data_IF_437332922758
#
_entry.id   IF_437332922758
#
_cell.length_a   1.000
_cell.length_b   1.000
_cell.length_c   1.000
_cell.angle_alpha   90.00
_cell.angle_beta   90.00
_cell.angle_gamma   90.00
#
_symmetry.space_group_name_H-M   'P 1'
#
loop_
_entity.id
_entity.type
_entity.pdbx_description
1 polymer ?
#
# COMPACT_ATOMS: atom_id res chain seq x y z
N UNK A 1 -5.84 22.62 70.88
CA UNK A 1 -7.08 21.50 70.32
C UNK A 1 -6.27 22.08 69.00
N UNK A 2 -5.57 21.46 68.32
CA UNK A 2 -4.60 20.74 67.14
C UNK A 2 -5.82 20.18 66.01
N UNK A 3 -6.00 21.07 65.02
CA UNK A 3 -6.99 20.97 64.05
C UNK A 3 -6.07 20.32 62.91
N UNK A 4 -6.04 18.50 62.49
CA UNK A 4 -4.96 18.20 61.59
C UNK A 4 -5.95 18.24 60.27
N UNK A 5 -5.68 19.19 58.83
CA UNK A 5 -6.43 18.97 58.08
C UNK A 5 -5.90 17.79 56.91
N UNK A 6 -6.09 16.99 56.53
CA UNK A 6 -5.51 16.49 55.53
C UNK A 6 -6.29 16.37 54.09
N UNK A 7 -5.06 16.57 53.48
CA UNK A 7 -5.06 17.17 52.08
C UNK A 7 -4.92 15.54 51.18
N UNK A 8 -6.08 15.14 50.72
CA UNK A 8 -6.23 14.53 49.52
C UNK A 8 -6.04 14.21 48.64
N UNK A 9 -4.68 14.34 47.78
CA UNK A 9 -4.46 14.26 46.70
C UNK A 9 -4.70 13.42 45.67
N UNK A 10 -6.23 13.73 44.95
CA UNK A 10 -6.34 12.89 43.80
C UNK A 10 -5.39 12.66 42.51
N UNK A 11 -4.25 12.01 42.06
CA UNK A 11 -3.57 11.34 41.57
C UNK A 11 -4.59 10.88 40.60
N UNK A 12 -4.77 12.26 39.34
CA UNK A 12 -5.53 11.33 37.94
C UNK A 12 -4.47 11.06 36.99
N UNK A 13 -4.82 9.42 36.90
CA UNK A 13 -4.59 8.88 36.14
C UNK A 13 -5.34 9.02 34.22
N UNK A 14 -3.91 9.77 33.98
CA UNK A 14 -4.20 9.86 32.89
C UNK A 14 -4.24 8.67 31.95
N UNK A 15 -5.00 8.19 31.38
CA UNK A 15 -5.14 6.83 30.52
C UNK A 15 -4.53 7.47 29.35
N UNK A 16 -3.38 6.64 28.63
CA UNK A 16 -3.10 6.94 27.59
C UNK A 16 -4.26 6.56 26.61
N UNK A 17 -4.94 7.72 26.14
CA UNK A 17 -5.86 7.48 25.17
C UNK A 17 -4.64 6.99 23.70
N UNK A 18 -4.94 5.45 23.46
CA UNK A 18 -4.71 5.15 22.46
C UNK A 18 -5.91 5.91 21.19
N UNK A 19 -5.15 6.58 20.35
CA UNK A 19 -5.94 7.19 19.24
C UNK A 19 -5.69 5.99 18.36
N UNK A 20 -7.40 5.33 18.19
CA UNK A 20 -7.17 4.47 17.51
C UNK A 20 -7.03 4.59 15.83
N UNK A 21 -6.23 4.05 15.47
CA UNK A 21 -5.67 4.69 13.89
C UNK A 21 -6.85 4.61 13.35
N UNK A 22 -6.98 5.59 12.93
CA UNK A 22 -8.18 6.21 12.01
C UNK A 22 -8.14 6.11 10.54
N UNK A 23 -8.33 4.82 9.70
CA UNK A 23 -8.11 5.20 8.37
C UNK A 23 -8.97 5.73 7.97
N UNK A 24 -8.66 6.49 7.02
CA UNK A 24 -9.21 7.63 5.86
C UNK A 24 -9.14 6.84 4.49
N UNK A 25 -10.22 6.86 4.42
CA UNK A 25 -10.44 7.14 2.19
C UNK A 25 -9.74 7.80 1.89
N UNK A 26 -8.58 7.60 1.37
CA UNK A 26 -7.45 8.64 0.34
C UNK A 26 -8.96 8.05 -1.14
N UNK A 27 -8.61 9.35 -1.89
CA UNK A 27 -9.40 9.41 -3.22
C UNK A 27 -8.07 10.00 -4.58
N UNK A 28 -7.78 9.56 -5.22
CA UNK A 28 -6.99 9.68 -6.00
C UNK A 28 -6.68 10.75 -6.57
N UNK A 29 -6.34 12.00 -7.04
CA UNK A 29 -6.39 13.52 -7.53
C UNK A 29 -7.11 13.32 -8.89
N UNK A 30 -6.36 12.25 -9.97
CA UNK A 30 -7.21 11.85 -10.98
C UNK A 30 -8.51 11.59 -11.31
N UNK A 31 -8.82 10.96 -9.89
CA UNK A 31 -10.36 10.02 -10.10
C UNK A 31 -9.99 8.69 -10.28
N UNK A 32 -8.94 8.25 -10.65
CA UNK A 32 -8.73 6.71 -11.10
C UNK A 32 -8.89 5.71 -10.37
N UNK A 33 -8.94 5.84 -8.51
CA UNK A 33 -8.95 4.98 -7.62
C UNK A 33 -9.59 5.62 -6.30
N UNK A 34 -9.66 4.38 -4.99
CA UNK A 34 -9.82 5.02 -3.82
C UNK A 34 -8.88 3.41 -3.11
N UNK A 35 -8.39 4.46 -1.91
CA UNK A 35 -8.01 3.46 -0.90
C UNK A 35 -7.57 3.57 0.51
N UNK A 36 -7.49 2.91 1.48
CA UNK A 36 -7.74 3.31 2.47
C UNK A 36 -6.28 3.10 3.47
N UNK A 37 -5.73 4.40 3.93
CA UNK A 37 -4.86 4.69 4.68
C UNK A 37 -4.94 5.14 6.22
N UNK A 38 -4.04 4.78 6.89
CA UNK A 38 -4.17 5.04 8.59
C UNK A 38 -3.98 6.62 8.73
N UNK A 39 -3.71 7.59 7.53
CA UNK A 39 -3.14 8.51 8.10
C UNK A 39 -2.58 9.12 6.48
N UNK A 40 -1.82 10.48 6.66
CA UNK A 40 -1.93 11.15 5.13
C UNK A 40 -0.88 10.55 4.32
N UNK A 41 -0.70 9.51 3.36
CA UNK A 41 -0.09 9.16 2.59
C UNK A 41 0.62 10.53 1.58
N UNK A 42 2.11 10.40 1.77
CA UNK A 42 2.74 11.17 0.38
C UNK A 42 2.78 11.04 -0.69
N UNK A 43 3.07 11.81 -1.52
CA UNK A 43 2.78 11.50 -3.24
C UNK A 43 4.23 12.15 -3.55
N UNK A 44 4.72 11.02 -4.60
CA UNK A 44 5.43 11.15 -5.21
C UNK A 44 5.77 10.59 -6.55
N UNK A 45 6.71 11.48 -7.56
CA UNK A 45 6.44 11.34 -9.04
C UNK A 45 7.89 11.39 -8.88
N UNK A 46 8.16 10.16 -10.28
CA UNK A 46 9.31 9.86 -10.61
C UNK A 46 9.35 9.37 -12.07
N UNK A 47 10.22 9.23 -12.90
CA UNK A 47 10.23 9.29 -14.19
C UNK A 47 11.32 7.67 -14.78
N UNK A 48 10.84 6.89 -15.08
CA UNK A 48 12.08 5.61 -15.73
C UNK A 48 11.93 5.62 -16.69
N UNK A 49 13.52 5.54 -17.04
CA UNK A 49 13.99 4.91 -18.83
C UNK A 49 13.24 3.91 -19.21
N UNK A 50 12.32 3.91 -20.01
CA UNK A 50 11.88 2.70 -21.40
C UNK A 50 13.37 2.10 -22.28
N UNK A 51 12.71 1.25 -22.20
CA UNK A 51 13.91 0.63 -23.27
C UNK A 51 14.12 1.38 -24.92
N UNK A 52 13.09 2.33 -25.15
CA UNK A 52 13.10 3.13 -27.02
C UNK A 52 13.62 4.51 -26.26
N UNK A 53 14.26 4.38 -25.27
CA UNK A 53 14.97 5.96 -24.67
C UNK A 53 13.73 7.09 -24.55
N UNK A 54 12.55 6.61 -24.19
CA UNK A 54 11.39 7.22 -23.82
C UNK A 54 11.45 7.31 -22.10
N UNK A 55 10.46 8.08 -21.43
CA UNK A 55 10.82 7.75 -19.81
C UNK A 55 8.89 7.23 -20.00
N UNK A 56 8.65 6.19 -19.31
CA UNK A 56 7.26 6.06 -17.85
C UNK A 56 7.37 7.06 -16.86
N UNK A 57 6.58 7.90 -16.54
CA UNK A 57 5.99 8.37 -15.61
C UNK A 57 5.42 7.46 -15.24
N UNK A 58 5.58 7.37 -13.12
CA UNK A 58 5.10 6.94 -12.13
C UNK A 58 4.69 8.45 -11.23
N UNK A 59 3.34 7.94 -10.43
CA UNK A 59 3.22 8.72 -9.56
C UNK A 59 2.68 7.68 -8.48
N UNK A 60 3.56 7.95 -7.00
CA UNK A 60 3.25 7.17 -5.87
C UNK A 60 2.50 7.28 -4.77
N UNK A 61 1.62 7.36 -3.75
CA UNK A 61 0.87 7.60 -2.87
C UNK A 61 1.76 6.66 -1.49
N UNK A 62 2.21 6.87 -1.20
CA UNK A 62 3.12 6.11 0.38
C UNK A 62 2.65 6.80 1.96
N UNK A 63 2.77 5.63 2.66
CA UNK A 63 3.00 6.09 4.40
C UNK A 63 3.51 5.10 4.67
N UNK A 64 4.34 5.06 5.34
CA UNK A 64 5.37 4.40 6.91
C UNK A 64 4.54 4.90 7.79
N UNK A 65 4.18 3.85 8.28
CA UNK A 65 3.48 3.63 9.87
C UNK A 65 4.83 3.33 11.06
N UNK A 66 5.40 3.32 10.58
CA UNK A 66 6.98 2.87 11.42
C UNK A 66 7.16 1.41 11.71
N UNK A 67 5.84 0.56 11.53
CA UNK A 67 5.87 -1.09 11.60
C UNK A 67 5.71 -1.38 10.04
N UNK A 68 4.65 -0.60 9.12
CA UNK A 68 4.60 -1.33 7.39
C UNK A 68 5.17 -0.34 6.67
N UNK A 69 4.86 0.02 5.35
CA UNK A 69 5.15 0.72 4.53
C UNK A 69 4.01 0.78 3.51
N UNK A 70 3.00 1.17 3.02
CA UNK A 70 1.61 0.97 2.83
C UNK A 70 1.58 2.02 0.95
N UNK A 71 1.73 1.37 0.39
CA UNK A 71 2.02 2.21 -0.96
C UNK A 71 1.29 1.57 -2.71
N UNK A 72 0.74 3.13 -3.13
CA UNK A 72 -0.07 2.61 -4.98
C UNK A 72 0.91 3.11 -5.41
N UNK A 73 0.97 2.49 -6.50
CA UNK A 73 1.83 3.04 -7.45
C UNK A 73 1.39 2.99 -8.95
N UNK A 74 1.38 4.09 -9.78
CA UNK A 74 0.49 4.39 -11.06
C UNK A 74 1.40 4.95 -12.15
N UNK A 75 1.44 3.81 -12.70
CA UNK A 75 3.14 4.04 -13.90
C UNK A 75 2.20 4.26 -15.21
N UNK A 76 2.51 5.45 -15.82
CA UNK A 76 1.64 5.91 -17.18
C UNK A 76 2.40 5.12 -18.49
N UNK A 77 1.64 3.89 -19.11
CA UNK A 77 2.18 3.19 -19.88
C UNK A 77 0.85 4.06 -20.79
N UNK A 78 0.10 4.87 -20.96
CA UNK A 78 -0.98 5.50 -21.99
C UNK A 78 -0.52 5.38 -23.40
N UNK A 79 0.89 6.14 -23.49
CA UNK A 79 1.69 6.38 -24.81
C UNK A 79 1.93 5.41 -25.28
N UNK A 80 1.81 4.38 -24.95
CA UNK A 80 2.98 3.02 -25.26
C UNK A 80 2.17 2.11 -25.89
N UNK A 81 2.45 1.25 -26.64
CA UNK A 81 1.61 -0.20 -26.96
C UNK A 81 2.18 -1.24 -26.19
N UNK A 82 1.50 -1.44 -25.03
CA UNK A 82 1.95 -2.16 -24.58
C UNK A 82 0.50 -3.25 -24.39
N UNK A 83 0.75 -4.78 -24.09
CA UNK A 83 0.03 -5.59 -23.97
C UNK A 83 0.06 -6.06 -22.44
N UNK A 84 -1.09 -5.89 -21.91
CA UNK A 84 -1.72 -5.63 -20.90
C UNK A 84 -1.94 -6.84 -19.30
N UNK A 85 -1.58 -7.74 -20.44
CA UNK A 85 -1.09 -9.60 -19.35
C UNK A 85 0.44 -9.52 -19.44
N UNK A 86 1.28 -9.14 -20.77
CA UNK A 86 2.65 -8.90 -20.44
C UNK A 86 2.78 -8.23 -19.59
N UNK A 87 1.93 -6.77 -19.68
CA UNK A 87 2.70 -5.69 -18.28
C UNK A 87 2.46 -5.94 -16.88
N UNK A 88 1.03 -7.13 -16.47
CA UNK A 88 1.32 -7.51 -15.00
C UNK A 88 1.98 -8.73 -14.89
N UNK A 89 2.03 -9.56 -15.46
CA UNK A 89 3.02 -10.56 -16.15
C UNK A 89 4.71 -10.40 -15.33
N UNK A 90 5.15 -9.03 -16.02
CA UNK A 90 6.42 -8.98 -15.80
C UNK A 90 6.61 -8.18 -14.34
N UNK A 91 5.81 -7.60 -14.40
CA UNK A 91 5.60 -6.78 -12.61
C UNK A 91 5.67 -7.90 -11.58
N UNK A 92 4.73 -8.89 -11.84
CA UNK A 92 4.53 -10.04 -10.72
C UNK A 92 6.18 -10.94 -11.08
N UNK A 93 6.67 -10.87 -11.96
CA UNK A 93 8.25 -11.18 -12.22
C UNK A 93 9.01 -10.82 -11.34
N UNK A 94 8.98 -9.45 -11.54
CA UNK A 94 10.36 -8.28 -11.14
C UNK A 94 9.90 -8.61 -9.15
N UNK A 95 9.03 -8.84 -8.43
CA UNK A 95 7.85 -8.70 -8.02
C UNK A 95 8.99 -10.09 -6.99
N UNK A 96 8.48 -11.20 -7.51
CA UNK A 96 9.15 -12.45 -7.44
C UNK A 96 10.86 -12.22 -7.16
N UNK A 97 11.52 -11.86 -8.25
CA UNK A 97 13.06 -11.52 -8.27
C UNK A 97 13.68 -11.08 -6.91
N UNK A 98 12.80 -10.21 -6.30
CA UNK A 98 13.60 -9.42 -5.25
C UNK A 98 13.56 -10.86 -3.76
N UNK A 99 12.42 -11.71 -4.25
CA UNK A 99 11.93 -12.73 -2.94
C UNK A 99 12.95 -13.37 -2.73
N UNK A 100 13.05 -14.22 -2.29
CA UNK A 100 13.62 -15.34 -1.25
C UNK A 100 12.95 -16.54 -1.07
N UNK A 101 11.43 -15.91 -0.65
CA UNK A 101 9.69 -16.99 -1.03
C UNK A 101 8.63 -16.06 -1.18
N UNK A 102 8.22 -17.63 -2.39
CA UNK A 102 6.91 -16.93 -2.93
C UNK A 102 5.89 -17.54 -2.19
N UNK A 103 5.00 -16.67 -0.96
CA UNK A 103 4.11 -17.42 -0.24
C UNK A 103 2.65 -17.73 -1.25
N UNK A 104 2.40 -16.97 -1.77
CA UNK A 104 1.62 -17.02 -2.64
C UNK A 104 1.25 -16.26 -3.74
N UNK A 105 0.89 -16.86 -5.35
CA UNK A 105 0.72 -16.22 -5.90
C UNK A 105 -0.67 -16.65 -7.18
N UNK A 106 -1.28 -15.57 -6.89
CA UNK A 106 -2.82 -16.23 -7.88
C UNK A 106 -3.21 -14.57 -8.73
N UNK A 107 -4.14 -15.10 -9.45
CA UNK A 107 -5.10 -14.61 -10.32
C UNK A 107 -5.88 -14.04 -9.45
N UNK A 108 -6.08 -12.35 -9.57
CA UNK A 108 -7.09 -11.65 -9.07
C UNK A 108 -7.80 -10.47 -10.08
N UNK A 109 -9.19 -10.37 -9.44
CA UNK A 109 -10.59 -9.61 -9.89
C UNK A 109 -10.49 -8.64 -8.67
N UNK A 110 -10.92 -7.58 -9.72
CA UNK A 110 -10.98 -6.28 -8.60
C UNK A 110 -12.23 -5.62 -9.77
N UNK A 111 -13.31 -5.14 -9.56
CA UNK A 111 -13.88 -3.97 -10.26
C UNK A 111 -14.41 -4.30 -11.52
N UNK A 112 -14.19 -5.52 -12.29
CA UNK A 112 -14.20 -6.01 -13.63
C UNK A 112 -12.68 -6.27 -14.10
N UNK A 113 -11.87 -5.51 -13.31
CA UNK A 113 -10.45 -5.96 -13.80
C UNK A 113 -9.77 -7.14 -13.72
N UNK A 114 -9.16 -8.14 -14.38
CA UNK A 114 -7.82 -9.26 -14.21
C UNK A 114 -6.60 -8.94 -13.67
N UNK A 115 -6.30 -9.12 -12.33
CA UNK A 115 -4.86 -8.78 -12.34
C UNK A 115 -4.14 -10.24 -11.34
N UNK A 116 -3.07 -10.07 -10.58
CA UNK A 116 -2.15 -10.71 -10.22
C UNK A 116 -1.98 -10.09 -8.61
N UNK A 117 -2.06 -11.21 -7.50
CA UNK A 117 -2.30 -11.18 -6.33
C UNK A 117 -1.21 -11.70 -6.30
N UNK A 118 -0.19 -11.37 -4.86
CA UNK A 118 1.32 -11.81 -4.52
C UNK A 118 1.40 -11.48 -3.34
N UNK A 119 1.96 -13.19 -2.34
CA UNK A 119 2.86 -12.65 -1.25
C UNK A 119 4.03 -13.30 -1.38
N UNK A 120 4.94 -12.28 -0.95
CA UNK A 120 6.26 -12.31 -1.05
C UNK A 120 7.40 -12.06 0.23
N UNK A 121 8.06 -13.25 0.88
CA UNK A 121 9.33 -12.98 1.47
C UNK A 121 10.46 -12.50 0.83
N UNK A 122 10.97 -11.69 1.42
CA UNK A 122 12.49 -10.56 0.78
C UNK A 122 13.47 -11.43 2.06
N UNK A 123 14.64 -11.52 1.40
CA UNK A 123 16.22 -11.78 2.12
C UNK A 123 16.23 -11.29 3.40
N UNK A 124 15.69 -9.86 4.07
CA UNK A 124 15.33 -9.35 5.21
C UNK A 124 14.36 -10.10 6.46
N UNK A 125 13.32 -11.03 5.49
CA UNK A 125 12.21 -11.04 6.74
C UNK A 125 10.90 -10.17 6.10
N UNK A 126 11.36 -9.41 5.88
CA UNK A 126 9.99 -8.96 5.21
C UNK A 126 9.13 -9.21 4.22
N UNK A 127 7.41 -9.12 4.37
CA UNK A 127 6.50 -9.59 3.55
C UNK A 127 6.05 -9.25 3.07
N UNK A 128 6.07 -8.72 1.73
CA UNK A 128 5.32 -7.95 0.48
C UNK A 128 4.17 -8.80 0.57
N UNK A 129 2.87 -8.16 0.07
CA UNK A 129 1.37 -8.22 -0.32
C UNK A 129 1.58 -7.22 -1.36
N UNK A 130 1.26 -7.83 -2.58
CA UNK A 130 0.92 -7.05 -3.78
C UNK A 130 -0.44 -7.56 -4.81
N UNK A 131 -0.92 -6.56 -5.35
CA UNK A 131 -2.13 -6.58 -6.22
C UNK A 131 -1.74 -5.81 -7.14
N UNK A 132 -1.47 -6.61 -8.18
CA UNK A 132 -1.15 -6.07 -9.81
C UNK A 132 -2.36 -5.97 -10.75
N UNK A 133 -2.45 -4.64 -11.05
CA UNK A 133 -3.51 -4.61 -12.72
C UNK A 133 -3.26 -3.69 -13.42
N UNK A 134 -3.85 -3.50 -14.66
CA UNK A 134 -3.32 -2.87 -16.06
C UNK A 134 -4.77 -2.58 -16.10
N UNK A 135 -5.01 -1.40 -16.16
CA UNK A 135 -6.34 -0.46 -16.81
C UNK A 135 -6.23 0.66 -17.58
N UNK A 136 -7.04 1.24 -18.36
CA UNK A 136 -6.64 2.30 -18.91
C UNK A 136 -5.19 2.75 -19.80
N UNK A 137 -4.64 1.43 -19.69
CA UNK A 137 -2.80 1.99 -19.91
C UNK A 137 -2.22 2.30 -18.88
N UNK A 138 -2.51 1.94 -17.87
CA UNK A 138 -1.81 2.32 -16.38
C UNK A 138 -1.71 1.22 -15.79
N UNK A 139 -0.17 0.75 -15.14
CA UNK A 139 -0.17 -0.24 -14.45
C UNK A 139 -0.36 0.04 -12.79
N UNK A 140 -1.11 -0.46 -12.32
CA UNK A 140 -1.28 -0.38 -10.87
C UNK A 140 -0.67 -1.38 -10.20
N UNK A 141 0.15 -0.98 -8.94
CA UNK A 141 0.40 -2.10 -7.87
C UNK A 141 0.14 -1.26 -6.69
N UNK A 142 -0.24 -1.92 -5.71
CA UNK A 142 -0.76 -2.00 -4.37
C UNK A 142 -0.06 -2.74 -3.49
N UNK A 143 0.84 -2.19 -2.56
CA UNK A 143 2.07 -3.02 -1.85
C UNK A 143 1.66 -2.56 -0.36
N UNK A 144 1.73 -3.48 0.00
CA UNK A 144 2.34 -3.26 1.49
C UNK A 144 3.55 -4.28 2.28
N UNK A 145 4.07 -3.60 2.85
CA UNK A 145 5.80 -4.43 2.87
C UNK A 145 5.70 -4.19 4.68
N UNK A 146 5.80 -5.18 5.26
CA UNK A 146 6.04 -5.54 6.82
C UNK A 146 7.19 -6.32 7.03
N UNK A 147 7.22 -6.47 8.17
CA UNK A 147 8.53 -7.49 8.61
C UNK A 147 7.40 -8.88 8.42
N UNK A 148 7.48 -10.21 8.33
CA UNK A 148 6.62 -11.59 8.32
C UNK A 148 5.99 -11.82 9.67
N UNK A 149 7.22 -11.56 10.69
CA UNK A 149 6.84 -11.68 12.07
C UNK A 149 5.45 -11.26 13.00
N UNK A 150 5.85 -9.57 12.57
CA UNK A 150 4.29 -8.98 12.69
C UNK A 150 2.85 -9.33 11.98
N UNK A 151 1.58 -8.99 13.08
CA UNK A 151 0.67 -9.15 12.10
C UNK A 151 0.42 -8.49 11.02
N UNK A 152 -0.20 -8.93 9.93
CA UNK A 152 -0.03 -8.19 8.72
C UNK A 152 -1.61 -7.96 8.63
N UNK A 153 -2.55 -7.55 9.85
CA UNK A 153 -4.21 -7.33 9.99
C UNK A 153 -4.15 -6.02 8.71
N UNK A 154 -3.19 -5.38 9.06
CA UNK A 154 -3.17 -3.74 8.08
C UNK A 154 -2.69 -3.47 7.12
N UNK A 155 -1.77 -4.29 6.51
CA UNK A 155 -1.47 -5.15 5.07
C UNK A 155 -2.92 -5.42 4.38
N UNK A 156 -3.08 -6.67 5.12
CA UNK A 156 -4.33 -6.86 4.17
C UNK A 156 -5.57 -5.90 3.90
N UNK A 157 -5.45 -5.01 5.26
CA UNK A 157 -6.54 -4.02 5.14
C UNK A 157 -6.68 -3.36 4.03
N UNK A 158 -5.35 -2.58 3.51
CA UNK A 158 -5.05 -1.58 2.93
C UNK A 158 -4.80 -2.33 1.39
N UNK A 159 -4.31 -3.60 1.03
CA UNK A 159 -4.72 -3.79 0.07
C UNK A 159 -6.12 -4.45 -0.12
N UNK A 160 -6.89 -4.59 0.48
CA UNK A 160 -8.26 -4.65 0.63
C UNK A 160 -9.59 -3.86 0.00
N UNK A 161 -8.56 -2.58 0.55
CA UNK A 161 -9.68 -1.20 0.37
C UNK A 161 -9.17 -0.57 -1.02
N UNK A 162 -8.38 -0.85 -1.55
CA UNK A 162 -8.19 -0.64 -3.14
C UNK A 162 -9.72 -0.63 -4.31
N UNK A 163 -9.94 0.29 -4.71
CA UNK A 163 -11.30 0.20 -5.55
C UNK A 163 -10.85 0.91 -7.09
N UNK A 164 -11.04 0.43 -8.05
CA UNK A 164 -11.17 1.62 -8.71
C UNK A 164 -12.10 2.30 -9.16
N UNK A 165 -12.16 3.35 -9.52
CA UNK A 165 -13.84 4.65 -9.60
C UNK A 165 -14.32 4.25 -10.72
N UNK A 166 -15.78 3.96 -10.48
CA UNK A 166 -16.76 3.84 -11.70
C UNK A 166 -16.38 4.56 -12.38
N UNK A 167 -16.44 4.71 -13.58
CA UNK A 167 -16.43 4.94 -15.36
C UNK A 167 -17.53 5.18 -15.42
#
# INVERSE_FOLDING_TARGET
MRISLIAALCAGLATPSLAADSWTLFRDPKGTFTVEFPGTPAANHSSQPASDGTSVEETGYSLNTGTSTLMVLDSDFSRYKVDPIAAVENAATAAKNTAAQTQMEAVTHLDGQNGRALVVVDKNGNRMTDRIFFVGGHLYQVVALAPASLPQADSDRFVNSFHFAAH
#
